data_IF_635597018220
#
_entry.id   IF_635597018220
#
_cell.length_a   1.000
_cell.length_b   1.000
_cell.length_c   1.000
_cell.angle_alpha   90.00
_cell.angle_beta   90.00
_cell.angle_gamma   90.00
#
_symmetry.space_group_name_H-M   'P 1'
#
loop_
_entity.id
_entity.type
_entity.pdbx_description
1 polymer ?
#
# COMPACT_ATOMS: atom_id res chain seq x y z
N UNK A 1 -11.08 11.92 -9.66
CA UNK A 1 -10.73 13.03 -10.25
C UNK A 1 -9.72 14.51 -9.57
N UNK A 2 -9.34 15.65 -10.02
CA UNK A 2 -8.88 16.53 -9.09
C UNK A 2 -9.48 17.87 -8.94
N UNK A 3 -9.54 18.06 -7.65
CA UNK A 3 -10.07 19.25 -6.92
C UNK A 3 -9.48 20.32 -7.26
N UNK A 4 -10.32 21.30 -7.90
CA UNK A 4 -9.35 22.92 -7.74
C UNK A 4 -10.18 23.88 -7.18
N UNK A 5 -9.01 24.75 -6.10
CA UNK A 5 -9.25 24.90 -5.00
C UNK A 5 -9.06 26.47 -5.18
N UNK A 6 -8.57 26.67 -6.15
CA UNK A 6 -8.26 28.02 -6.77
C UNK A 6 -9.83 29.27 -6.26
N UNK A 7 -11.02 29.31 -5.78
CA UNK A 7 -11.77 30.32 -5.51
C UNK A 7 -11.92 29.85 -3.98
N UNK A 8 -11.21 28.68 -3.43
CA UNK A 8 -10.93 28.57 -2.15
C UNK A 8 -9.69 29.20 -1.26
N UNK A 9 -8.88 29.46 -1.84
CA UNK A 9 -7.86 30.29 -2.11
C UNK A 9 -7.82 31.74 -1.95
N UNK A 10 -8.50 32.25 -3.17
CA UNK A 10 -8.86 33.47 -3.07
C UNK A 10 -9.81 34.07 -2.20
N UNK A 11 -10.72 32.78 -1.55
CA UNK A 11 -11.61 33.73 -0.29
C UNK A 11 -11.19 33.80 0.79
N UNK A 12 -9.94 33.26 1.13
CA UNK A 12 -8.99 33.02 2.31
C UNK A 12 -8.10 33.95 2.58
N UNK A 13 -7.77 34.33 1.52
CA UNK A 13 -6.51 35.28 0.76
C UNK A 13 -5.02 34.64 0.85
N UNK A 14 -5.63 33.18 0.65
CA UNK A 14 -4.23 32.72 1.02
C UNK A 14 -3.08 32.77 -0.54
N UNK A 15 -2.56 32.72 -0.54
CA UNK A 15 -1.75 32.51 -1.99
C UNK A 15 -0.59 31.30 -1.87
N UNK A 16 -0.69 30.41 -2.97
CA UNK A 16 -0.06 29.23 -2.98
C UNK A 16 1.12 29.55 -4.36
N UNK A 17 2.34 29.76 -4.10
CA UNK A 17 3.29 29.56 -5.39
C UNK A 17 4.08 27.87 -5.15
N UNK A 18 4.06 27.66 -6.40
CA UNK A 18 5.15 26.25 -6.37
C UNK A 18 6.20 26.42 -7.24
N UNK A 19 7.49 26.37 -6.60
CA UNK A 19 8.61 25.86 -7.30
C UNK A 19 8.74 24.75 -7.30
N UNK A 20 8.83 24.66 -8.57
CA UNK A 20 9.40 22.94 -9.78
C UNK A 20 9.99 22.67 -10.80
N UNK A 21 10.63 21.73 -10.62
CA UNK A 21 11.55 21.32 -12.09
C UNK A 21 10.57 20.61 -12.47
N UNK A 22 10.49 20.28 -13.72
CA UNK A 22 10.04 19.18 -14.41
C UNK A 22 8.56 19.25 -15.18
N UNK A 23 8.50 18.79 -16.69
CA UNK A 23 7.10 19.08 -17.08
C UNK A 23 5.76 18.54 -16.50
N UNK A 24 5.80 17.46 -15.20
CA UNK A 24 4.69 16.77 -14.79
C UNK A 24 4.92 17.11 -13.40
N UNK A 25 6.00 17.46 -12.60
CA UNK A 25 6.28 18.50 -11.36
C UNK A 25 5.17 18.43 -10.27
N UNK A 26 4.17 19.34 -11.12
CA UNK A 26 3.43 19.59 -10.02
C UNK A 26 1.93 19.07 -10.25
N UNK A 27 1.76 17.72 -10.98
CA UNK A 27 0.40 17.03 -11.49
C UNK A 27 -0.66 16.93 -10.18
N UNK A 28 0.41 16.53 -8.71
CA UNK A 28 -0.49 15.87 -7.81
C UNK A 28 -0.13 17.09 -6.87
N UNK A 29 0.62 18.54 -7.02
CA UNK A 29 1.21 19.53 -6.04
C UNK A 29 0.12 20.36 -6.19
N UNK A 30 -0.32 21.03 -8.10
CA UNK A 30 -0.85 22.20 -8.08
C UNK A 30 -2.65 21.79 -8.10
N UNK A 31 -3.02 22.10 -7.00
CA UNK A 31 -4.83 22.16 -6.63
C UNK A 31 -5.04 24.09 -6.81
N UNK A 32 -4.38 24.80 -7.05
CA UNK A 32 -4.67 26.15 -7.23
C UNK A 32 -5.38 26.43 -8.77
N UNK A 33 -4.88 25.33 -9.49
CA UNK A 33 -5.22 25.04 -11.41
C UNK A 33 -5.77 23.96 -11.61
N UNK A 34 -6.43 23.87 -12.93
CA UNK A 34 -6.95 22.92 -13.27
C UNK A 34 -5.63 22.05 -13.96
N UNK A 35 -5.84 20.61 -14.61
CA UNK A 35 -4.67 20.10 -15.18
C UNK A 35 -4.51 21.19 -16.41
N UNK A 36 -3.39 21.35 -17.01
CA UNK A 36 -3.02 21.31 -18.55
C UNK A 36 -3.19 20.64 -19.38
N UNK A 37 -3.45 20.93 -20.62
CA UNK A 37 -3.62 19.98 -21.69
C UNK A 37 -2.89 18.60 -21.62
N UNK A 38 -1.63 18.60 -21.63
CA UNK A 38 -1.35 17.55 -21.48
C UNK A 38 -1.08 16.51 -20.53
N UNK A 39 -1.15 17.26 -19.50
CA UNK A 39 -1.50 16.35 -18.32
C UNK A 39 -2.42 15.95 -17.86
N UNK A 40 -3.73 16.39 -18.35
CA UNK A 40 -5.29 16.33 -18.56
C UNK A 40 -5.13 14.41 -19.56
N UNK A 41 -4.21 14.33 -20.81
CA UNK A 41 -4.43 13.41 -21.69
C UNK A 41 -3.64 12.39 -21.19
N UNK A 42 -2.23 12.50 -20.36
CA UNK A 42 -2.00 11.86 -19.55
C UNK A 42 -2.41 11.14 -18.51
N UNK A 43 -3.51 11.98 -17.88
CA UNK A 43 -4.58 11.46 -16.68
C UNK A 43 -5.56 10.25 -17.92
N UNK A 44 -5.81 11.29 -18.78
CA UNK A 44 -7.20 10.19 -19.25
C UNK A 44 -6.64 8.75 -20.00
N UNK A 45 -5.35 8.82 -20.86
CA UNK A 45 -4.62 7.61 -20.99
C UNK A 45 -4.24 6.48 -19.85
N UNK A 46 -3.81 6.85 -18.65
CA UNK A 46 -3.58 6.53 -17.43
C UNK A 46 -5.19 5.38 -17.23
N UNK A 47 -6.08 6.40 -16.94
CA UNK A 47 -7.43 6.06 -16.98
C UNK A 47 -8.02 4.94 -17.58
N UNK A 48 -7.86 5.36 -18.98
CA UNK A 48 -8.26 4.19 -20.37
C UNK A 48 -7.33 3.18 -20.40
N UNK A 49 -6.24 3.22 -20.16
CA UNK A 49 -5.07 1.86 -19.50
C UNK A 49 -5.59 1.06 -18.58
N UNK A 50 -5.76 1.81 -17.30
CA UNK A 50 -6.23 1.13 -15.82
C UNK A 50 -7.55 0.22 -16.17
N UNK A 51 -8.24 0.68 -17.01
CA UNK A 51 -9.94 0.41 -17.52
C UNK A 51 -9.85 -0.67 -18.12
N UNK A 52 -9.16 -0.59 -19.14
CA UNK A 52 -8.99 -1.89 -19.98
C UNK A 52 -8.14 -3.40 -19.44
N UNK A 53 -6.90 -3.07 -18.79
CA UNK A 53 -6.40 -3.90 -17.41
C UNK A 53 -7.41 -4.53 -16.70
N UNK A 54 -8.22 -3.82 -16.27
CA UNK A 54 -9.17 -4.71 -15.42
C UNK A 54 -10.46 -5.10 -15.85
N UNK A 55 -10.71 -4.58 -16.94
CA UNK A 55 -12.06 -5.41 -17.97
C UNK A 55 -11.43 -6.75 -18.28
N UNK A 56 -10.00 -6.56 -18.86
CA UNK A 56 -9.90 -7.57 -19.81
C UNK A 56 -9.37 -8.79 -19.12
N UNK A 57 -8.66 -8.57 -17.58
CA UNK A 57 -8.02 -9.93 -16.94
C UNK A 57 -9.31 -10.53 -16.07
N UNK A 58 -10.97 -9.37 -15.64
CA UNK A 58 -12.01 -10.07 -15.38
C UNK A 58 -12.81 -11.04 -15.98
N UNK A 59 -12.34 -10.25 -18.24
CA UNK A 59 -13.31 -11.25 -18.99
C UNK A 59 -12.15 -12.47 -19.16
N UNK A 60 -10.95 -12.96 -18.83
CA UNK A 60 -10.39 -13.93 -18.43
C UNK A 60 -10.74 -14.61 -18.01
N UNK A 61 -10.72 -14.28 -16.49
CA UNK A 61 -10.88 -14.63 -15.39
C UNK A 61 -12.31 -15.80 -15.35
N UNK A 62 -13.40 -14.98 -16.21
CA UNK A 62 -14.69 -15.07 -16.38
C UNK A 62 -15.10 -16.36 -17.63
N UNK A 63 -13.85 -16.38 -18.18
CA UNK A 63 -13.98 -17.16 -19.05
C UNK A 63 -14.89 -16.65 -20.18
N UNK A 64 -15.03 -15.40 -20.34
CA UNK A 64 -15.95 -14.70 -21.32
C UNK A 64 -15.02 -13.32 -22.36
N UNK A 65 -15.82 -13.52 -23.52
CA UNK A 65 -15.35 -12.41 -24.49
C UNK A 65 -15.24 -10.48 -23.52
N UNK A 66 -14.40 -9.80 -24.42
CA UNK A 66 -14.46 -8.84 -23.82
C UNK A 66 -15.90 -7.92 -23.93
N UNK A 67 -15.98 -7.73 -25.03
CA UNK A 67 -17.50 -7.49 -25.49
C UNK A 67 -18.87 -7.83 -24.67
N UNK A 68 -18.35 -9.34 -23.64
CA UNK A 68 -20.10 -9.64 -22.76
C UNK A 68 -19.51 -9.04 -21.51
N UNK A 69 -18.00 -8.37 -21.29
CA UNK A 69 -17.52 -8.39 -20.09
C UNK A 69 -17.82 -6.43 -19.96
N UNK A 70 -17.72 -5.80 -21.19
CA UNK A 70 -18.01 -4.26 -21.21
C UNK A 70 -19.64 -4.37 -21.29
N UNK A 71 -20.36 -5.32 -21.26
CA UNK A 71 -22.03 -4.90 -21.32
C UNK A 71 -22.30 -5.04 -20.07
N UNK A 72 -21.57 -5.71 -19.13
CA UNK A 72 -21.92 -5.67 -17.43
C UNK A 72 -20.90 -4.54 -16.92
N UNK A 73 -19.58 -3.72 -17.04
CA UNK A 73 -18.86 -3.32 -16.73
C UNK A 73 -19.07 -2.22 -16.77
N UNK A 74 -18.25 -0.67 -16.90
CA UNK A 74 -18.94 0.74 -16.97
C UNK A 74 -18.67 1.24 -15.26
N UNK A 75 -18.75 0.90 -14.78
CA UNK A 75 -18.59 1.28 -12.90
C UNK A 75 -19.62 0.86 -12.30
N UNK A 76 -20.40 0.10 -13.08
CA UNK A 76 -22.07 -0.44 -12.53
C UNK A 76 -21.64 -1.21 -11.00
N UNK A 77 -22.48 -1.54 -10.20
CA UNK A 77 -22.87 -1.89 -8.97
C UNK A 77 -23.89 -2.94 -8.93
N UNK A 78 -23.24 -3.88 -8.88
CA UNK A 78 -24.58 -4.92 -8.82
C UNK A 78 -24.59 -5.93 -7.37
N UNK A 79 -25.81 -6.36 -7.38
CA UNK A 79 -26.24 -7.26 -6.40
C UNK A 79 -25.69 -8.80 -6.44
N UNK A 80 -25.61 -9.43 -5.40
CA UNK A 80 -24.91 -10.44 -5.91
C UNK A 80 -25.93 -11.18 -6.23
N UNK A 81 -26.76 -11.10 -6.32
CA UNK A 81 -28.04 -12.14 -6.92
C UNK A 81 -27.73 -11.82 -8.86
N UNK A 82 -27.86 -10.56 -8.74
CA UNK A 82 -27.35 -10.15 -10.11
C UNK A 82 -26.20 -10.27 -10.17
N UNK A 83 -24.92 -10.39 -10.19
CA UNK A 83 -23.80 -10.79 -10.15
C UNK A 83 -23.21 -12.03 -10.78
N UNK A 84 -24.81 -13.28 -9.92
CA UNK A 84 -24.23 -14.20 -10.24
C UNK A 84 -25.19 -14.58 -11.56
N UNK A 85 -26.36 -14.07 -11.91
CA UNK A 85 -26.90 -14.22 -13.10
C UNK A 85 -26.43 -13.90 -14.45
N UNK A 86 -25.36 -12.94 -14.07
CA UNK A 86 -24.45 -12.42 -14.93
C UNK A 86 -23.03 -12.85 -15.65
N UNK A 87 -23.17 -14.24 -14.57
CA UNK A 87 -21.35 -14.78 -14.46
C UNK A 87 -20.31 -13.94 -13.80
N UNK A 88 -20.33 -12.89 -12.82
CA UNK A 88 -19.58 -12.52 -12.81
C UNK A 88 -19.06 -13.17 -11.53
N UNK A 89 -19.67 -13.76 -10.81
CA UNK A 89 -19.43 -14.68 -9.68
C UNK A 89 -20.44 -16.11 -9.66
N UNK A 90 -19.57 -16.94 -8.59
CA UNK A 90 -19.43 -18.62 -8.80
C UNK A 90 -20.87 -19.34 -8.57
N UNK A 91 -21.03 -18.43 -7.09
CA UNK A 91 -21.75 -19.03 -6.04
C UNK A 91 -22.30 -17.94 -5.46
N UNK A 92 -23.45 -17.82 -4.58
CA UNK A 92 -23.88 -17.27 -3.80
C UNK A 92 -23.97 -17.83 -2.33
N UNK A 93 -23.55 -17.28 -0.92
CA UNK A 93 -23.67 -17.65 0.18
C UNK A 93 -22.29 -16.79 1.48
N UNK A 94 -22.29 -17.23 2.37
CA UNK A 94 -21.60 -16.64 3.18
C UNK A 94 -20.34 -17.18 3.15
N UNK A 95 -19.09 -16.69 4.59
CA UNK A 95 -18.21 -17.81 4.79
C UNK A 95 -18.35 -19.00 5.13
N UNK A 96 -19.06 -19.38 5.12
CA UNK A 96 -19.42 -20.79 5.85
C UNK A 96 -19.28 -21.43 4.65
N UNK A 97 -19.85 -20.62 3.45
CA UNK A 97 -20.14 -21.82 2.11
C UNK A 97 -18.79 -21.80 0.95
N UNK A 98 -18.37 -20.44 1.18
CA UNK A 98 -16.98 -20.03 0.52
C UNK A 98 -15.52 -21.55 1.52
N UNK A 99 -15.74 -21.46 2.61
CA UNK A 99 -14.92 -22.11 2.95
C UNK A 99 -15.24 -23.98 2.66
N UNK A 100 -16.45 -24.36 2.55
CA UNK A 100 -17.20 -25.50 2.28
C UNK A 100 -16.26 -25.82 0.36
N UNK A 101 -16.53 -24.51 -0.09
CA UNK A 101 -16.35 -24.93 -1.75
C UNK A 101 -14.71 -25.14 -1.49
N UNK A 102 -13.64 -24.03 -1.22
CA UNK A 102 -12.09 -24.36 -0.47
C UNK A 102 -12.10 -25.45 0.47
N UNK A 103 -12.66 -26.26 0.97
CA UNK A 103 -12.47 -27.49 1.51
C UNK A 103 -12.47 -28.75 0.36
N UNK A 104 -13.50 -28.47 -0.65
CA UNK A 104 -13.72 -29.46 -1.35
C UNK A 104 -12.82 -29.19 -2.69
N UNK A 105 -12.09 -28.05 -2.76
CA UNK A 105 -10.96 -28.06 -4.05
C UNK A 105 -9.88 -28.57 -3.74
N UNK A 106 -9.95 -28.22 -2.09
CA UNK A 106 -8.52 -28.97 -1.38
C UNK A 106 -9.02 -30.21 -1.17
N UNK A 107 -9.57 -30.83 -1.56
CA UNK A 107 -9.76 -32.40 -0.86
C UNK A 107 -9.70 -32.77 0.30
N UNK A 108 -9.73 -32.18 0.97
CA UNK A 108 -9.94 -32.05 2.56
C UNK A 108 -11.49 -32.58 3.38
N UNK A 109 -11.91 -33.12 3.76
CA UNK A 109 -13.37 -33.78 4.45
C UNK A 109 -13.85 -32.75 5.15
N UNK A 110 -15.31 -32.54 4.82
CA UNK A 110 -16.28 -31.22 5.48
C UNK A 110 -16.03 -31.36 7.04
N UNK A 111 -16.18 -32.56 7.53
CA UNK A 111 -15.88 -32.35 8.88
C UNK A 111 -14.98 -32.22 9.53
N UNK A 112 -13.69 -32.30 8.59
CA UNK A 112 -12.73 -31.85 9.34
C UNK A 112 -12.26 -30.35 9.78
N UNK A 113 -12.20 -30.24 11.07
CA UNK A 113 -11.36 -29.00 11.77
C UNK A 113 -9.91 -28.20 11.21
N UNK A 114 -10.44 -27.37 10.67
CA UNK A 114 -9.70 -26.44 9.94
C UNK A 114 -9.49 -24.74 10.27
N UNK A 115 -7.53 -24.97 10.34
CA UNK A 115 -7.45 -23.87 11.54
C UNK A 115 -7.83 -22.80 10.33
N UNK A 116 -8.07 -21.34 10.36
CA UNK A 116 -7.98 -19.87 9.25
C UNK A 116 -6.83 -19.48 10.22
N UNK A 117 -5.87 -19.20 9.49
CA UNK A 117 -4.67 -18.00 9.71
C UNK A 117 -4.58 -17.35 8.39
N UNK A 118 -4.69 -15.20 9.02
CA UNK A 118 -4.63 -14.74 8.41
C UNK A 118 -3.43 -14.28 7.60
N UNK A 119 -3.16 -14.40 6.40
CA UNK A 119 -1.66 -14.12 5.31
C UNK A 119 -1.94 -12.89 5.46
N UNK A 120 -1.78 -11.67 6.19
CA UNK A 120 -1.06 -10.27 6.33
C UNK A 120 0.13 -10.17 5.48
N UNK A 121 0.21 -9.82 4.30
CA UNK A 121 1.74 -9.71 3.98
C UNK A 121 2.43 -8.83 4.99
N UNK A 122 3.75 -9.53 5.03
CA UNK A 122 4.65 -9.25 5.92
C UNK A 122 4.82 -6.56 5.98
N UNK A 123 4.19 -6.68 6.80
CA UNK A 123 4.49 -4.65 6.31
C UNK A 123 6.01 -5.02 6.30
N UNK A 124 5.96 -3.93 5.67
CA UNK A 124 7.59 -3.55 4.82
C UNK A 124 8.35 -3.28 6.10
N UNK A 125 9.47 -4.19 6.22
CA UNK A 125 10.72 -2.94 7.54
C UNK A 125 10.45 -1.76 7.38
N UNK A 126 10.49 -1.32 8.43
CA UNK A 126 11.71 0.35 8.32
C UNK A 126 12.31 0.37 7.14
N UNK A 127 13.71 -0.37 7.87
CA UNK A 127 14.65 -0.64 6.29
C UNK A 127 13.92 -0.56 5.00
N UNK A 128 13.28 -1.40 4.47
CA UNK A 128 12.60 -1.80 3.38
C UNK A 128 11.56 0.01 2.87
N UNK A 129 11.30 0.26 3.78
CA UNK A 129 10.02 1.70 3.67
C UNK A 129 11.12 2.93 3.54
N UNK A 130 12.41 3.11 4.36
CA UNK A 130 13.56 3.59 4.23
C UNK A 130 14.40 3.58 2.87
N UNK A 131 14.62 2.19 2.52
CA UNK A 131 15.13 2.07 0.75
C UNK A 131 14.39 2.46 -0.32
N UNK A 132 12.83 2.19 -0.13
CA UNK A 132 12.17 2.37 -0.82
C UNK A 132 11.93 3.74 -1.16
N UNK A 133 11.92 4.66 -0.07
CA UNK A 133 12.31 6.40 -0.05
C UNK A 133 12.75 6.74 -1.37
N UNK A 134 14.30 6.07 -1.34
CA UNK A 134 15.30 6.66 -2.47
C UNK A 134 16.57 7.16 -2.34
N UNK A 135 17.60 7.07 -2.59
CA UNK A 135 18.89 7.22 -1.96
C UNK A 135 19.34 9.09 -2.35
N UNK A 136 18.89 9.55 -1.03
CA UNK A 136 19.22 11.27 -0.72
C UNK A 136 19.30 11.23 0.44
N UNK A 137 21.05 11.02 1.04
CA UNK A 137 21.39 10.96 2.00
C UNK A 137 20.94 12.26 2.90
N UNK A 138 20.76 13.46 2.55
CA UNK A 138 20.42 14.17 3.34
C UNK A 138 18.68 14.33 4.11
N UNK A 139 18.02 13.23 3.52
CA UNK A 139 16.72 13.01 4.53
C UNK A 139 16.40 12.19 5.73
N UNK A 140 17.81 10.96 5.40
CA UNK A 140 17.76 9.93 6.69
C UNK A 140 17.49 10.60 8.42
N UNK A 141 18.54 11.56 8.31
CA UNK A 141 18.94 12.24 9.78
C UNK A 141 17.67 12.47 10.33
N UNK A 142 16.82 13.32 9.75
CA UNK A 142 15.53 14.08 10.07
C UNK A 142 14.60 12.63 10.66
N UNK A 143 14.50 11.86 9.53
CA UNK A 143 13.31 10.75 10.01
C UNK A 143 13.66 9.80 11.52
N UNK A 144 15.48 9.70 11.20
CA UNK A 144 15.92 9.08 12.69
C UNK A 144 15.76 9.70 13.79
N UNK A 145 16.09 11.14 13.54
CA UNK A 145 15.95 12.04 14.59
C UNK A 145 13.85 12.06 15.04
N UNK A 146 13.03 11.79 14.30
CA UNK A 146 11.64 11.89 14.40
C UNK A 146 11.46 10.63 15.16
N UNK A 147 11.73 9.60 14.85
CA UNK A 147 11.63 8.39 15.69
C UNK A 147 11.85 8.27 16.85
N UNK A 148 13.56 8.40 16.86
CA UNK A 148 14.04 8.38 17.97
C UNK A 148 13.40 9.51 19.46
N UNK A 149 12.80 10.21 18.85
CA UNK A 149 11.57 11.32 20.21
C UNK A 149 10.30 10.52 20.25
N UNK A 150 9.56 9.74 19.42
CA UNK A 150 8.54 9.40 19.44
C UNK A 150 8.86 7.88 20.32
N UNK A 151 9.77 7.27 20.22
CA UNK A 151 10.06 5.87 20.68
C UNK A 151 10.85 6.54 22.19
N UNK A 152 11.10 7.49 22.82
CA UNK A 152 11.65 8.02 24.09
C UNK A 152 10.47 9.19 24.62
N UNK A 153 9.40 9.12 23.84
CA UNK A 153 8.41 9.45 24.50
C UNK A 153 6.84 8.61 25.06
N UNK A 154 7.10 7.10 24.51
CA UNK A 154 6.24 6.40 24.81
C UNK A 154 6.50 5.70 26.74
N UNK A 155 5.96 6.58 27.34
CA UNK A 155 5.77 6.57 28.70
C UNK A 155 4.48 4.98 28.85
N UNK A 156 4.72 4.37 28.43
CA UNK A 156 3.78 3.10 28.48
C UNK A 156 3.98 1.50 28.35
N UNK A 157 3.79 0.92 29.54
CA UNK A 157 3.84 -0.47 29.87
C UNK A 157 4.91 -1.58 28.89
N UNK A 158 5.61 -1.48 29.23
CA UNK A 158 6.82 -2.48 28.67
C UNK A 158 6.91 -3.73 29.20
N UNK A 159 5.82 -4.83 28.11
CA UNK A 159 5.41 -6.27 28.46
C UNK A 159 7.47 -6.91 28.00
N UNK A 160 8.36 -7.02 28.62
CA UNK A 160 9.61 -7.66 28.57
C UNK A 160 9.39 -8.73 27.60
N UNK A 161 9.74 -8.77 26.60
CA UNK A 161 10.61 -10.51 25.78
C UNK A 161 11.53 -10.63 25.69
N UNK A 162 12.09 -10.71 26.74
CA UNK A 162 13.95 -11.07 26.97
C UNK A 162 14.39 -11.93 26.34
N UNK A 163 15.56 -10.99 25.60
CA UNK A 163 16.57 -12.23 24.92
C UNK A 163 16.96 -12.89 23.46
N UNK A 164 15.77 -12.73 22.56
CA UNK A 164 16.20 -13.33 21.06
C UNK A 164 16.75 -12.13 20.41
N UNK A 165 17.65 -10.94 20.27
CA UNK A 165 17.75 -9.81 19.75
C UNK A 165 19.52 -10.22 19.76
N UNK A 166 20.40 -10.23 20.68
CA UNK A 166 21.78 -10.30 20.70
C UNK A 166 22.23 -11.40 20.55
N UNK A 167 22.01 -12.84 20.77
CA UNK A 167 22.47 -13.82 20.13
C UNK A 167 23.27 -13.72 19.10
N UNK A 168 22.60 -13.46 18.35
CA UNK A 168 22.74 -13.66 16.68
C UNK A 168 23.70 -12.70 15.72
N UNK A 169 24.36 -11.93 16.69
CA UNK A 169 24.99 -10.96 16.50
C UNK A 169 26.51 -11.36 16.65
N UNK A 170 26.90 -11.93 17.79
CA UNK A 170 27.98 -12.49 17.81
C UNK A 170 29.04 -12.67 17.03
N UNK A 171 28.38 -13.96 15.64
CA UNK A 171 29.00 -14.91 15.16
C UNK A 171 29.17 -14.35 14.20
N UNK A 172 29.31 -12.93 13.70
CA UNK A 172 30.07 -12.84 12.09
C UNK A 172 31.99 -12.46 12.30
N UNK A 173 32.33 -13.25 11.57
CA UNK A 173 33.84 -13.22 11.37
C UNK A 173 33.93 -11.87 10.53
N UNK A 174 34.50 -10.66 10.92
CA UNK A 174 34.58 -9.61 10.88
C UNK A 174 34.36 -8.40 11.70
N UNK A 175 35.89 -7.95 12.10
CA UNK A 175 35.60 -6.41 13.07
C UNK A 175 34.75 -5.38 12.45
N UNK A 176 33.39 -5.10 12.88
CA UNK A 176 32.27 -4.28 12.31
C UNK A 176 32.78 -3.49 13.14
N UNK A 177 33.57 -1.92 12.48
CA UNK A 177 33.36 -0.81 13.22
C UNK A 177 32.39 -0.43 13.89
N UNK A 178 31.15 -0.43 12.44
CA UNK A 178 30.12 -0.05 13.19
C UNK A 178 29.42 -0.55 15.03
N UNK A 179 29.70 -1.99 15.10
CA UNK A 179 29.36 -2.30 16.16
C UNK A 179 30.17 -1.44 17.27
N UNK A 180 31.84 -1.38 17.28
CA UNK A 180 32.29 -0.53 18.27
C UNK A 180 31.61 0.98 18.21
N UNK A 181 31.30 1.46 17.25
CA UNK A 181 30.49 2.82 16.98
C UNK A 181 29.31 3.00 17.67
N UNK A 182 28.50 1.86 17.50
CA UNK A 182 27.39 2.01 18.86
C UNK A 182 27.27 1.34 20.01
N UNK A 183 28.67 1.03 20.16
CA UNK A 183 28.79 0.10 21.53
C UNK A 183 29.38 1.57 22.60
N UNK A 184 30.05 2.02 21.35
CA UNK A 184 30.55 3.79 22.44
C UNK A 184 29.90 4.61 22.73
N UNK A 185 28.45 4.84 21.48
CA UNK A 185 27.54 5.38 21.39
C UNK A 185 26.99 5.27 23.18
N UNK A 186 26.64 3.85 23.16
CA UNK A 186 25.43 3.41 24.43
C UNK A 186 26.27 3.48 25.83
N UNK A 187 27.73 3.33 25.52
CA UNK A 187 28.64 3.13 26.79
C UNK A 187 28.38 5.12 26.95
N UNK A 188 28.70 5.80 26.38
CA UNK A 188 28.83 7.12 27.09
C UNK A 188 27.31 7.93 27.73
N UNK A 189 26.20 7.27 27.16
CA UNK A 189 25.08 7.52 28.22
C UNK A 189 24.25 6.80 29.23
N UNK A 190 25.86 6.04 29.73
CA UNK A 190 24.85 4.84 30.89
C UNK A 190 25.64 5.40 32.11
#
# INVERSE_FOLDING_TARGET
>A
GKFILQKLYERIDFNKEILSRGRYAELNAADQRPLRPDEAELFEKSAQNAYASFRDKAAMSRSMSIDQMETVAQGRVWSGQDAASRGLVDSLGGFSQALAIAKQRAKIPQDKKVRLVEISKASPTLPEILSGIGGSVLGVDRVVKGVLQDVTSLNGVQARMDGILFERLENMPGENQLFLLVKEITNYFG
#
